data_IF_963822251135
#
_entry.id   IF_963822251135
#
_cell.length_a   1.000
_cell.length_b   1.000
_cell.length_c   1.000
_cell.angle_alpha   90.00
_cell.angle_beta   90.00
_cell.angle_gamma   90.00
#
_symmetry.space_group_name_H-M   'P 1'
#
loop_
_entity.id
_entity.type
_entity.pdbx_description
1 polymer ?
#
# COMPACT_ATOMS: atom_id res chain seq x y z
N UNK A 1 1.35 -16.33 -10.54
CA UNK A 1 1.21 -15.24 -9.43
C UNK A 1 2.13 -14.47 -10.42
N UNK A 2 1.03 -12.91 -10.56
CA UNK A 2 2.18 -11.49 -10.58
C UNK A 2 3.17 -11.50 -10.38
N UNK A 3 4.39 -11.25 -10.87
CA UNK A 3 5.75 -10.33 -9.60
C UNK A 3 5.06 -8.86 -9.29
N UNK A 4 5.05 -8.92 -7.92
CA UNK A 4 5.16 -7.85 -6.98
C UNK A 4 5.81 -6.48 -7.66
N UNK A 5 4.98 -5.49 -8.28
CA UNK A 5 5.70 -4.52 -8.97
C UNK A 5 6.64 -3.44 -7.75
N UNK A 6 7.64 -3.25 -8.42
CA UNK A 6 8.40 -1.96 -7.62
C UNK A 6 7.47 -0.72 -7.77
N UNK A 7 7.66 -0.16 -6.78
CA UNK A 7 6.32 0.97 -6.98
C UNK A 7 6.98 2.03 -6.07
N UNK A 8 6.52 3.66 -5.94
CA UNK A 8 7.04 4.52 -4.86
C UNK A 8 5.96 3.95 -3.85
N UNK A 9 6.27 4.62 -2.88
CA UNK A 9 5.06 4.87 -1.39
C UNK A 9 3.52 5.56 -2.02
N UNK A 10 3.74 6.90 -2.63
CA UNK A 10 2.35 7.43 -3.09
C UNK A 10 2.03 6.75 -4.48
N UNK A 11 2.48 5.92 -4.98
CA UNK A 11 2.16 5.19 -5.51
C UNK A 11 0.58 4.05 -5.46
N UNK A 12 1.51 3.25 -4.64
CA UNK A 12 1.06 2.30 -3.24
C UNK A 12 -0.42 3.32 -2.42
N UNK A 13 -0.13 3.64 -1.81
CA UNK A 13 -1.18 4.98 -1.50
C UNK A 13 -2.36 5.00 -2.44
N UNK A 14 -2.07 5.38 -3.92
CA UNK A 14 -3.10 5.92 -4.66
C UNK A 14 -3.96 4.34 -5.05
N UNK A 15 -2.73 3.55 -5.06
CA UNK A 15 -3.53 1.76 -5.44
C UNK A 15 -4.64 1.59 -4.40
N UNK A 16 -3.95 2.02 -3.09
CA UNK A 16 -5.04 0.60 -1.82
C UNK A 16 -5.79 2.17 -1.95
N UNK A 17 -5.98 3.32 -1.84
CA UNK A 17 -7.26 4.37 -1.90
C UNK A 17 -8.18 3.73 -2.80
N UNK A 18 -7.83 3.41 -4.09
CA UNK A 18 -8.53 2.75 -5.15
C UNK A 18 -9.52 1.59 -4.45
N UNK A 19 -8.53 0.85 -4.08
CA UNK A 19 -9.11 -0.24 -2.88
C UNK A 19 -10.25 -0.02 -1.87
N UNK A 20 -10.54 1.26 -1.37
CA UNK A 20 -11.35 1.61 -0.32
C UNK A 20 -10.22 1.82 0.91
N UNK A 21 -9.08 1.80 1.09
CA UNK A 21 -8.44 2.82 1.65
C UNK A 21 -8.40 4.57 1.78
N UNK A 22 -8.35 4.70 3.28
CA UNK A 22 -8.42 6.30 3.16
C UNK A 22 -7.27 7.08 4.15
N UNK A 23 -6.36 7.83 3.83
CA UNK A 23 -5.41 8.11 4.60
C UNK A 23 -5.98 9.42 5.80
N UNK A 24 -5.51 8.77 6.99
CA UNK A 24 -6.18 9.04 8.21
C UNK A 24 -5.34 9.92 9.27
N UNK A 25 -3.38 9.51 8.85
CA UNK A 25 -2.61 10.42 9.46
C UNK A 25 -1.26 10.25 8.94
N UNK A 26 -0.52 11.35 9.05
CA UNK A 26 1.06 11.13 8.73
C UNK A 26 2.08 11.41 9.83
N UNK A 27 3.09 10.79 10.10
CA UNK A 27 4.04 11.63 10.77
C UNK A 27 5.80 11.39 9.90
N UNK A 28 6.23 12.04 9.50
CA UNK A 28 6.86 12.63 8.51
C UNK A 28 6.83 11.49 7.24
N UNK A 29 7.72 10.52 6.94
CA UNK A 29 7.79 10.04 5.85
C UNK A 29 6.07 8.63 6.01
N UNK A 30 6.16 8.49 6.77
CA UNK A 30 5.31 7.55 7.12
C UNK A 30 3.37 7.61 7.37
N UNK A 31 2.64 7.34 5.88
CA UNK A 31 1.17 7.69 6.13
C UNK A 31 0.36 6.58 6.65
N UNK A 32 -0.37 6.73 7.60
CA UNK A 32 -1.63 5.80 7.89
C UNK A 32 -2.46 5.60 7.02
N UNK A 33 -3.20 4.28 6.74
CA UNK A 33 -4.23 4.26 6.02
C UNK A 33 -5.00 3.55 6.39
N UNK A 34 -6.42 3.69 6.67
CA UNK A 34 -7.42 3.05 6.71
C UNK A 34 -8.31 2.52 5.81
N UNK A 35 -8.61 1.36 6.36
CA UNK A 35 -9.93 0.86 5.13
C UNK A 35 -9.84 -1.07 5.28
N UNK A 36 -11.08 -1.53 4.95
CA UNK A 36 -11.62 -2.48 4.94
C UNK A 36 -11.55 -3.26 6.41
N UNK A 37 -11.40 -2.45 7.40
CA UNK A 37 -11.58 -2.64 9.18
C UNK A 37 -9.83 -2.91 9.43
N UNK A 38 -9.15 -2.36 8.74
CA UNK A 38 -7.38 -2.46 8.90
C UNK A 38 -6.76 -1.36 8.79
N UNK A 39 -5.94 -1.16 9.44
CA UNK A 39 -5.11 0.20 9.59
C UNK A 39 -3.59 -0.45 8.76
N UNK A 40 -2.99 0.06 8.04
CA UNK A 40 -1.46 -0.12 7.85
C UNK A 40 -0.40 0.73 6.93
N UNK A 41 0.67 1.17 7.02
CA UNK A 41 1.74 2.03 7.31
C UNK A 41 2.16 2.00 5.85
N UNK A 42 2.15 3.29 5.40
CA UNK A 42 3.53 3.12 4.15
C UNK A 42 4.26 4.14 3.87
N UNK A 43 5.15 3.93 4.00
CA UNK A 43 6.05 4.61 3.67
C UNK A 43 6.64 5.28 2.43
N UNK A 44 6.41 6.85 2.54
CA UNK A 44 7.17 7.92 1.29
C UNK A 44 8.03 7.51 0.28
N UNK A 45 8.54 6.66 0.23
CA UNK A 45 10.16 6.24 -0.61
C UNK A 45 9.73 6.48 -2.38
N UNK A 46 10.75 6.78 -2.49
CA UNK A 46 10.71 7.01 -4.32
C UNK A 46 10.27 5.32 -4.53
N UNK A 47 10.81 4.75 -4.08
CA UNK A 47 10.68 3.31 -4.52
C UNK A 47 10.32 2.25 -3.25
N UNK A 48 9.29 1.20 -2.89
CA UNK A 48 9.15 0.47 -2.40
C UNK A 48 9.21 -0.95 -2.31
N UNK A 49 10.66 -1.56 -1.87
CA UNK A 49 11.56 -3.00 -1.88
C UNK A 49 10.26 -3.93 -1.63
N UNK A 50 10.44 -4.91 -2.47
CA UNK A 50 9.50 -5.96 -2.85
C UNK A 50 8.92 -6.59 -0.81
N UNK A 51 9.63 -6.95 -0.11
CA UNK A 51 9.50 -7.17 1.23
C UNK A 51 8.52 -6.09 1.82
N UNK A 52 8.94 -4.91 1.88
CA UNK A 52 7.76 -3.74 2.21
C UNK A 52 6.66 -3.75 1.87
N UNK A 53 6.51 -3.92 0.63
CA UNK A 53 5.31 -3.72 -0.12
C UNK A 53 4.09 -4.88 0.31
N UNK A 54 4.79 -6.18 0.14
CA UNK A 54 4.67 -7.36 0.16
C UNK A 54 3.93 -7.26 1.63
N UNK A 55 4.79 -7.21 2.91
CA UNK A 55 4.11 -6.79 4.12
C UNK A 55 3.01 -5.41 4.12
N UNK A 56 2.80 -5.03 3.59
CA UNK A 56 1.71 -3.74 3.61
C UNK A 56 0.01 -4.42 2.87
N UNK A 57 0.86 -5.43 1.92
CA UNK A 57 -0.36 -6.07 1.38
C UNK A 57 -0.88 -7.36 2.12
N UNK A 58 -0.19 -7.74 3.11
CA UNK A 58 -0.59 -8.95 3.56
C UNK A 58 -1.32 -8.45 5.07
N UNK A 59 -0.91 -6.94 5.53
CA UNK A 59 -1.72 -5.99 6.37
C UNK A 59 -2.70 -5.86 6.33
N UNK A 60 -3.19 -5.33 5.40
CA UNK A 60 -4.26 -4.39 4.62
C UNK A 60 -4.95 -5.80 3.69
N UNK A 61 -4.88 -7.11 3.78
CA UNK A 61 -5.51 -8.37 3.31
C UNK A 61 -5.86 -8.08 1.60
N UNK A 62 -5.07 -7.61 1.08
CA UNK A 62 -4.63 -7.13 -0.49
C UNK A 62 -3.92 -8.13 -1.36
N UNK A 63 -4.88 -8.69 -2.14
CA UNK A 63 -3.84 -9.48 -2.74
C UNK A 63 -3.13 -9.14 -3.94
N UNK A 64 -2.06 -9.73 -4.28
CA UNK A 64 -0.98 -9.25 -5.43
C UNK A 64 -1.94 -8.38 -6.89
N UNK A 65 -2.72 -9.39 -7.20
CA UNK A 65 -3.93 -9.65 -8.45
C UNK A 65 -4.51 -7.89 -7.90
N UNK A 66 -4.96 -7.83 -7.21
CA UNK A 66 -5.89 -6.94 -6.98
C UNK A 66 -5.12 -5.59 -6.39
N UNK A 67 -3.99 -5.58 -6.28
CA UNK A 67 -3.48 -4.95 -6.05
C UNK A 67 -2.71 -3.91 -7.32
N UNK A 68 -2.17 -5.01 -8.42
CA UNK A 68 -1.94 -5.18 -9.37
C UNK A 68 -2.86 -4.22 -10.24
N UNK A 69 -4.09 -4.76 -10.35
CA UNK A 69 -5.49 -3.73 -11.25
C UNK A 69 -5.46 -2.73 -10.41
N UNK A 70 -4.99 -2.68 -9.74
CA UNK A 70 -5.37 -0.46 -8.79
C UNK A 70 -4.45 0.02 -9.24
N UNK A 71 -3.04 -0.47 -10.01
CA UNK A 71 -2.16 0.48 -9.83
C UNK A 71 -2.05 1.35 -10.80
#
# INVERSE_FOLDING_TARGET
MPKLPVVSGPRAIRALARLGFISVRQRGSHVVLKGRGRMVVVPLHAELDRGTLRAILREANVSVDEFVEAL
#
